data_IF_307534664121
#
_entry.id   IF_307534664121
#
_cell.length_a   1.000
_cell.length_b   1.000
_cell.length_c   1.000
_cell.angle_alpha   90.00
_cell.angle_beta   90.00
_cell.angle_gamma   90.00
#
_symmetry.space_group_name_H-M   'P 1'
#
loop_
_entity.id
_entity.type
_entity.pdbx_description
1 polymer ?
#
# COMPACT_ATOMS: atom_id res chain seq x y z
N UNK A 1 14.70 18.82 39.84
CA UNK A 1 16.06 19.31 40.06
C UNK A 1 16.80 18.51 38.96
N UNK A 2 18.02 19.55 38.72
CA UNK A 2 19.14 19.19 37.96
C UNK A 2 19.86 18.18 37.90
N UNK A 3 20.16 17.80 36.70
CA UNK A 3 21.31 17.52 35.84
C UNK A 3 22.88 16.52 36.56
N UNK A 4 23.36 16.11 35.86
CA UNK A 4 24.61 15.45 35.83
C UNK A 4 25.28 14.16 35.98
N UNK A 5 25.47 12.86 35.43
CA UNK A 5 26.57 12.37 34.61
C UNK A 5 27.91 11.74 35.59
N UNK A 6 27.87 10.76 35.72
CA UNK A 6 29.45 9.87 35.35
C UNK A 6 29.71 8.66 35.62
N UNK A 7 29.99 7.95 34.57
CA UNK A 7 30.39 6.61 34.41
C UNK A 7 31.49 6.13 35.70
N UNK A 8 31.35 4.86 35.72
CA UNK A 8 32.62 4.08 36.44
C UNK A 8 32.19 2.73 37.01
N UNK A 9 32.30 1.67 36.23
CA UNK A 9 33.22 0.42 36.50
C UNK A 9 32.48 -0.65 37.51
N UNK A 10 32.81 -1.59 36.86
CA UNK A 10 32.78 -3.23 38.05
C UNK A 10 31.55 -3.77 37.86
N UNK A 11 31.00 -4.92 37.46
CA UNK A 11 32.40 -5.97 37.18
C UNK A 11 30.99 -6.81 35.77
N UNK A 12 31.81 -6.81 34.80
CA UNK A 12 31.59 -7.90 33.31
C UNK A 12 32.43 -9.15 34.24
N UNK A 13 31.24 -9.84 34.46
CA UNK A 13 31.80 -11.34 34.89
C UNK A 13 31.41 -12.15 33.34
N UNK A 14 32.64 -12.27 32.91
CA UNK A 14 32.99 -13.01 31.53
C UNK A 14 32.33 -14.51 31.64
N UNK A 15 31.96 -15.14 31.20
CA UNK A 15 31.38 -15.96 30.95
C UNK A 15 31.16 -16.69 29.26
N UNK A 16 32.53 -16.59 29.39
CA UNK A 16 32.83 -16.98 27.45
C UNK A 16 32.54 -18.87 27.89
N UNK A 17 31.36 -18.62 27.26
CA UNK A 17 31.12 -20.51 26.54
C UNK A 17 31.25 -19.97 25.09
N UNK A 18 32.28 -20.89 24.58
CA UNK A 18 32.32 -20.71 23.22
C UNK A 18 31.06 -22.12 22.81
N UNK A 19 30.33 -21.50 22.54
CA UNK A 19 29.14 -22.39 22.07
C UNK A 19 29.42 -22.50 19.96
N UNK A 20 30.13 -22.92 18.99
CA UNK A 20 29.89 -23.05 17.62
C UNK A 20 28.39 -23.51 17.71
N UNK A 21 27.40 -22.20 17.18
CA UNK A 21 26.06 -22.86 17.11
C UNK A 21 26.34 -21.72 16.09
N UNK A 22 26.48 -22.49 14.59
CA UNK A 22 25.83 -22.38 13.50
C UNK A 22 25.42 -21.21 13.45
N UNK A 23 25.40 -20.46 12.10
CA UNK A 23 24.64 -19.54 11.21
C UNK A 23 23.72 -19.99 11.06
N UNK A 24 22.51 -20.18 11.83
CA UNK A 24 20.99 -20.40 11.45
C UNK A 24 20.60 -19.33 10.64
N UNK A 25 21.06 -18.33 9.35
CA UNK A 25 20.09 -17.77 8.64
C UNK A 25 19.04 -18.50 8.55
N UNK A 26 17.84 -18.08 9.44
CA UNK A 26 16.74 -18.48 9.30
C UNK A 26 16.17 -18.01 7.39
N UNK A 27 15.71 -19.15 6.75
CA UNK A 27 15.20 -18.72 5.41
C UNK A 27 13.94 -17.55 5.90
N UNK A 28 14.91 -16.11 5.38
CA UNK A 28 13.45 -15.66 5.56
C UNK A 28 12.61 -16.12 4.50
N UNK A 29 11.38 -16.34 5.43
CA UNK A 29 10.52 -16.93 4.63
C UNK A 29 9.99 -15.68 4.30
N UNK A 30 9.90 -15.63 2.82
CA UNK A 30 9.57 -14.17 2.15
C UNK A 30 8.10 -14.21 2.38
N UNK A 31 7.65 -13.71 3.76
CA UNK A 31 5.95 -13.30 3.84
C UNK A 31 5.57 -12.85 2.76
N UNK A 32 4.23 -13.62 2.37
CA UNK A 32 4.29 -12.98 0.67
C UNK A 32 3.21 -11.49 0.83
N UNK A 33 3.62 -10.82 0.17
CA UNK A 33 3.12 -9.25 0.51
C UNK A 33 1.51 -9.71 -0.45
N UNK A 34 0.72 -9.73 0.52
CA UNK A 34 -0.97 -9.57 0.01
C UNK A 34 -0.82 -8.13 0.29
N UNK A 35 -1.89 -7.76 -0.80
CA UNK A 35 -2.62 -6.39 -1.05
C UNK A 35 -3.79 -6.01 -1.89
N UNK A 36 -4.49 -5.05 -1.80
CA UNK A 36 -5.85 -5.13 -2.72
C UNK A 36 -5.45 -4.37 -3.79
N UNK A 37 -6.11 -4.70 -5.40
CA UNK A 37 -6.28 -3.63 -6.23
C UNK A 37 -7.39 -3.00 -5.92
N UNK A 38 -7.55 -1.90 -6.02
CA UNK A 38 -8.78 -1.30 -6.64
C UNK A 38 -9.14 -0.96 -7.93
N UNK A 39 -10.03 -0.51 -8.73
CA UNK A 39 -10.55 0.19 -9.66
C UNK A 39 -11.36 1.10 -10.05
N UNK A 40 -11.10 2.25 -10.37
CA UNK A 40 -12.29 2.97 -10.99
C UNK A 40 -11.88 3.60 -12.43
N UNK A 41 -13.08 3.97 -12.93
CA UNK A 41 -13.34 4.22 -14.36
C UNK A 41 -14.35 5.47 -14.38
N UNK A 42 -14.13 6.30 -15.58
CA UNK A 42 -15.34 6.94 -15.87
C UNK A 42 -16.00 6.09 -16.97
N UNK A 43 -17.37 6.31 -16.57
CA UNK A 43 -18.45 5.33 -17.50
C UNK A 43 -18.46 5.97 -18.42
N UNK A 44 -19.02 4.74 -19.63
CA UNK A 44 -19.13 5.21 -20.55
C UNK A 44 -20.30 5.93 -21.35
N UNK A 45 -21.37 5.41 -20.44
CA UNK A 45 -21.97 6.74 -20.87
C UNK A 45 -22.11 8.50 -20.14
N UNK A 46 -21.21 8.87 -19.74
CA UNK A 46 -20.73 9.97 -19.36
C UNK A 46 -21.49 10.64 -20.38
N UNK A 47 -21.60 12.38 -20.48
CA UNK A 47 -21.79 13.29 -21.23
C UNK A 47 -20.41 13.21 -22.52
N UNK A 48 -20.99 13.24 -23.93
CA UNK A 48 -19.86 13.42 -24.36
C UNK A 48 -18.71 14.97 -24.51
N UNK A 49 -19.71 15.96 -24.21
CA UNK A 49 -19.47 17.27 -24.07
C UNK A 49 -19.66 17.33 -22.22
N UNK A 50 -18.20 17.40 -21.63
CA UNK A 50 -16.70 17.61 -21.84
C UNK A 50 -16.53 16.08 -22.00
N UNK A 51 -16.66 15.39 -21.39
CA UNK A 51 -16.22 13.81 -21.28
C UNK A 51 -15.76 12.96 -22.10
N UNK A 52 -16.16 13.52 -23.63
CA UNK A 52 -15.94 12.48 -24.77
C UNK A 52 -14.66 11.31 -24.69
N UNK A 53 -13.29 12.35 -24.56
CA UNK A 53 -11.89 11.76 -24.04
C UNK A 53 -11.68 11.15 -23.11
N UNK A 54 -12.58 11.07 -21.91
CA UNK A 54 -12.23 10.92 -20.67
C UNK A 54 -13.25 9.55 -20.28
N UNK A 55 -14.03 9.35 -21.72
CA UNK A 55 -15.55 8.24 -21.46
C UNK A 55 -14.40 6.55 -21.76
N UNK A 56 -14.76 5.64 -20.26
CA UNK A 56 -13.86 4.73 -20.23
C UNK A 56 -12.41 4.30 -19.47
N UNK A 57 -12.01 5.88 -19.25
CA UNK A 57 -10.93 5.77 -18.90
C UNK A 57 -10.77 5.29 -17.33
N UNK A 58 -9.42 4.82 -17.33
CA UNK A 58 -9.72 3.46 -16.11
C UNK A 58 -8.40 3.74 -15.28
N UNK A 59 -8.47 3.62 -14.20
CA UNK A 59 -7.18 3.47 -13.43
C UNK A 59 -7.02 2.38 -12.25
N UNK A 60 -6.41 1.92 -11.39
CA UNK A 60 -6.26 1.28 -10.92
C UNK A 60 -5.08 1.98 -9.62
N UNK A 61 -5.40 1.51 -8.26
CA UNK A 61 -5.29 1.77 -7.03
C UNK A 61 -4.42 0.76 -6.22
N UNK A 62 -3.30 0.96 -5.76
CA UNK A 62 -3.16 -0.87 -5.09
C UNK A 62 -2.74 -0.59 -3.53
N UNK A 63 -2.97 -0.85 -1.98
CA UNK A 63 -3.03 -0.63 -1.14
C UNK A 63 -2.72 -2.24 -0.42
N UNK A 64 -1.52 -2.05 0.51
CA UNK A 64 -1.09 -3.51 1.52
C UNK A 64 -2.45 -4.09 2.23
N UNK A 65 -2.29 -5.28 2.40
CA UNK A 65 -3.72 -5.96 3.47
C UNK A 65 -4.38 -7.02 2.53
N UNK A 66 -5.23 -7.47 3.02
CA UNK A 66 -6.74 -8.53 2.65
C UNK A 66 -8.37 -7.99 2.74
N UNK A 67 -7.91 -6.55 3.55
CA UNK A 67 -8.93 -6.56 4.38
C UNK A 67 -9.79 -5.71 3.39
N UNK A 68 -11.43 -5.13 3.75
CA UNK A 68 -12.32 -4.59 3.30
C UNK A 68 -11.74 -3.26 3.21
N UNK A 69 -11.18 -2.70 4.35
CA UNK A 69 -10.81 -1.42 4.44
C UNK A 69 -9.30 -1.39 3.59
N UNK A 70 -8.54 -1.65 3.50
CA UNK A 70 -7.33 -2.27 2.62
C UNK A 70 -8.24 -2.14 0.64
N UNK A 71 -9.25 -2.55 0.43
CA UNK A 71 -10.22 -2.41 -0.74
C UNK A 71 -10.46 -1.28 -0.69
N UNK A 72 -11.33 -0.72 0.22
CA UNK A 72 -11.72 0.80 0.29
C UNK A 72 -10.66 2.01 -0.07
N UNK A 73 -9.47 1.66 0.50
CA UNK A 73 -8.10 2.37 0.54
C UNK A 73 -7.81 2.19 -1.12
N UNK A 74 -7.55 0.66 -1.40
CA UNK A 74 -7.22 0.48 -2.76
C UNK A 74 -7.94 1.28 -3.48
N UNK A 75 -9.17 1.70 -3.93
CA UNK A 75 -10.26 2.42 -4.75
C UNK A 75 -10.11 3.73 -4.04
N UNK A 76 -9.98 4.64 -3.54
CA UNK A 76 -9.62 5.90 -3.15
C UNK A 76 -8.37 6.19 -3.69
N UNK A 77 -6.98 5.94 -3.91
CA UNK A 77 -5.79 5.70 -4.74
C UNK A 77 -6.26 5.64 -5.74
N UNK A 78 -6.90 4.69 -6.25
CA UNK A 78 -7.70 4.38 -8.16
C UNK A 78 -8.26 6.04 -8.16
N UNK A 79 -9.19 6.06 -7.65
CA UNK A 79 -10.24 7.58 -7.73
C UNK A 79 -9.34 8.34 -7.92
N UNK A 80 -8.00 8.98 -6.94
CA UNK A 80 -6.90 10.06 -7.42
C UNK A 80 -5.86 9.50 -8.37
N UNK A 81 -5.44 8.55 -8.51
CA UNK A 81 -5.22 8.11 -9.83
C UNK A 81 -6.06 8.30 -11.51
N UNK A 82 -7.00 8.08 -10.98
CA UNK A 82 -8.20 8.65 -12.49
C UNK A 82 -8.14 10.03 -12.27
N UNK A 83 -8.02 10.72 -11.33
CA UNK A 83 -8.53 12.10 -11.24
C UNK A 83 -7.21 12.07 -11.97
N UNK A 84 -5.89 12.57 -11.80
CA UNK A 84 -4.61 12.64 -12.20
C UNK A 84 -4.19 11.94 -13.57
N UNK A 85 -5.53 11.47 -14.13
CA UNK A 85 -5.47 11.54 -15.75
C UNK A 85 -6.42 12.06 -16.49
N UNK A 86 -7.71 12.34 -16.29
CA UNK A 86 -8.98 12.86 -16.75
C UNK A 86 -8.61 14.52 -17.32
N UNK A 87 -8.90 14.46 -18.01
CA UNK A 87 -8.51 15.79 -19.33
C UNK A 87 -9.53 17.15 -18.37
N UNK A 88 -11.00 16.74 -18.15
CA UNK A 88 -11.91 17.84 -17.62
C UNK A 88 -12.35 16.83 -16.13
N UNK A 89 -11.94 18.16 -15.03
CA UNK A 89 -12.33 17.23 -13.92
C UNK A 89 -14.05 16.86 -13.38
N UNK A 90 -14.88 17.94 -14.35
CA UNK A 90 -16.23 17.40 -14.27
C UNK A 90 -16.98 16.57 -14.65
N UNK A 91 -15.89 15.83 -15.23
CA UNK A 91 -16.00 14.01 -15.43
C UNK A 91 -15.79 12.93 -14.59
N UNK A 92 -15.33 13.67 -13.10
CA UNK A 92 -15.08 12.88 -11.99
C UNK A 92 -16.13 12.77 -11.34
N UNK A 93 -17.34 13.15 -11.61
CA UNK A 93 -18.93 12.99 -11.16
C UNK A 93 -19.54 11.33 -11.69
N UNK A 94 -18.63 11.33 -12.85
CA UNK A 94 -19.31 10.31 -13.90
C UNK A 94 -17.96 9.16 -13.51
N UNK A 95 -17.37 8.99 -12.06
CA UNK A 95 -16.44 7.76 -11.94
C UNK A 95 -17.62 6.48 -11.20
N UNK A 96 -17.32 5.58 -11.59
CA UNK A 96 -17.32 4.28 -11.02
C UNK A 96 -16.33 3.63 -10.42
N UNK A 97 -16.52 2.90 -9.14
CA UNK A 97 -15.55 2.27 -8.39
C UNK A 97 -16.42 1.07 -8.19
N UNK A 98 -17.23 0.83 -8.22
CA UNK A 98 -17.95 -0.48 -8.00
C UNK A 98 -17.55 -2.03 -8.13
N UNK A 99 -16.27 -1.85 -9.16
CA UNK A 99 -15.91 -3.09 -9.32
C UNK A 99 -15.25 -3.90 -7.93
N UNK A 100 -14.97 -5.25 -7.95
CA UNK A 100 -14.29 -6.01 -6.78
C UNK A 100 -13.17 -5.54 -7.03
N UNK A 101 -12.57 -5.29 -5.63
CA UNK A 101 -11.05 -5.19 -5.46
C UNK A 101 -10.26 -6.67 -5.89
N UNK A 102 -9.30 -6.78 -6.90
CA UNK A 102 -8.17 -7.75 -6.79
C UNK A 102 -7.66 -8.01 -5.65
N UNK A 103 -7.44 -9.44 -5.08
CA UNK A 103 -6.23 -9.87 -3.96
C UNK A 103 -4.78 -10.19 -5.01
N UNK A 104 -3.68 -9.28 -4.56
CA UNK A 104 -2.30 -9.78 -4.84
C UNK A 104 -1.82 -9.92 -4.18
N UNK A 105 -1.22 -11.11 -4.65
CA UNK A 105 -0.23 -11.72 -3.67
C UNK A 105 1.22 -11.88 -4.46
N UNK A 106 2.47 -11.29 -3.83
CA UNK A 106 3.25 -11.06 -4.49
C UNK A 106 4.64 -12.28 -3.10
N UNK A 107 5.52 -12.66 -4.01
CA UNK A 107 6.28 -13.71 -3.45
C UNK A 107 7.66 -12.35 -3.04
#
# INVERSE_FOLDING_TARGET
>A
MTIVTRNAARLIRAAVFAGLASFAVAPAAHAAKISQQGQCSIKEGAPADPCKADRGRTATGVYPGKSHEACTEAKKLARTNLAARVANKACMAYTDCSKRCKVIESQ
#
